data_IF_182583222960
#
_entry.id   IF_182583222960
#
_cell.length_a   1.000
_cell.length_b   1.000
_cell.length_c   1.000
_cell.angle_alpha   90.00
_cell.angle_beta   90.00
_cell.angle_gamma   90.00
#
_symmetry.space_group_name_H-M   'P 1'
#
loop_
_entity.id
_entity.type
_entity.pdbx_description
1 polymer ?
#
# COMPACT_ATOMS: atom_id res chain seq x y z
N UNK A 1 13.80 -0.73 -35.82
CA UNK A 1 13.81 -2.04 -35.45
C UNK A 1 14.27 -1.68 -34.44
N UNK A 2 13.56 -1.13 -33.12
CA UNK A 2 14.11 -0.55 -31.64
C UNK A 2 13.28 -0.76 -30.57
N UNK A 3 11.92 -1.51 -31.28
CA UNK A 3 10.98 -1.90 -30.53
C UNK A 3 11.18 -2.89 -28.93
N UNK A 4 12.14 -3.54 -28.94
CA UNK A 4 11.96 -5.10 -28.22
C UNK A 4 12.23 -4.54 -26.57
N UNK A 5 13.66 -3.27 -26.60
CA UNK A 5 14.22 -3.43 -25.42
C UNK A 5 13.40 -2.71 -24.43
N UNK A 6 12.33 -1.97 -25.06
CA UNK A 6 11.99 -0.54 -24.12
C UNK A 6 10.63 -1.56 -23.28
N UNK A 7 10.45 -2.85 -24.43
CA UNK A 7 8.94 -3.29 -24.00
C UNK A 7 9.37 -4.20 -22.75
N UNK A 8 10.65 -4.87 -23.08
CA UNK A 8 11.21 -5.86 -21.78
C UNK A 8 11.61 -5.35 -21.08
N UNK A 9 12.23 -3.79 -20.80
CA UNK A 9 12.22 -3.14 -19.53
C UNK A 9 11.57 -2.53 -18.97
N UNK A 10 10.20 -2.82 -19.32
CA UNK A 10 9.09 -2.05 -19.17
C UNK A 10 8.13 -3.57 -18.07
N UNK A 11 8.20 -4.53 -19.02
CA UNK A 11 7.85 -5.62 -18.01
C UNK A 11 8.72 -5.98 -16.73
N UNK A 12 9.91 -6.28 -17.56
CA UNK A 12 10.90 -6.05 -16.02
C UNK A 12 11.00 -5.11 -14.48
N UNK A 13 10.14 -3.83 -15.40
CA UNK A 13 10.08 -3.00 -13.94
C UNK A 13 7.97 -3.65 -13.76
N UNK A 14 7.70 -4.25 -14.15
CA UNK A 14 6.06 -4.32 -14.20
C UNK A 14 6.27 -5.68 -12.85
N UNK A 15 6.77 -6.89 -13.38
CA UNK A 15 7.18 -7.75 -12.85
C UNK A 15 7.88 -7.66 -11.38
N UNK A 16 8.90 -6.19 -11.45
CA UNK A 16 9.37 -6.38 -10.30
C UNK A 16 8.33 -5.60 -8.72
N UNK A 17 7.07 -4.35 -9.79
CA UNK A 17 6.38 -3.85 -8.94
C UNK A 17 5.61 -4.67 -8.12
N UNK A 18 5.12 -6.24 -9.12
CA UNK A 18 3.69 -7.17 -8.41
C UNK A 18 4.80 -7.72 -7.30
N UNK A 19 6.26 -8.51 -7.63
CA UNK A 19 7.04 -8.80 -6.54
C UNK A 19 7.07 -8.54 -5.61
N UNK A 20 6.95 -6.78 -5.81
CA UNK A 20 7.23 -5.96 -4.61
C UNK A 20 6.01 -5.90 -3.89
N UNK A 21 4.44 -5.88 -4.53
CA UNK A 21 3.36 -5.81 -3.72
C UNK A 21 3.35 -7.26 -3.09
N UNK A 22 3.64 -8.31 -3.66
CA UNK A 22 2.92 -10.01 -3.22
C UNK A 22 4.31 -10.19 -1.82
N UNK A 23 5.40 -9.44 -1.71
CA UNK A 23 5.84 -9.23 -0.91
C UNK A 23 5.23 -8.48 0.44
N UNK A 24 5.00 -7.25 0.06
CA UNK A 24 3.97 -6.48 1.37
C UNK A 24 2.84 -7.49 1.63
N UNK A 25 2.13 -8.00 0.72
CA UNK A 25 0.76 -8.88 0.98
C UNK A 25 1.34 -10.02 1.79
N UNK A 26 2.51 -10.93 1.66
CA UNK A 26 2.98 -12.03 2.09
C UNK A 26 3.51 -11.13 3.86
N UNK A 27 4.02 -10.17 3.82
CA UNK A 27 4.28 -9.62 4.97
C UNK A 27 3.00 -9.17 5.67
N UNK A 28 2.06 -8.57 4.98
CA UNK A 28 0.64 -8.38 5.91
C UNK A 28 0.18 -9.44 6.72
N UNK A 29 -0.10 -10.74 5.83
CA UNK A 29 -0.75 -11.98 6.07
C UNK A 29 0.05 -12.81 6.72
N UNK A 30 1.74 -12.48 7.23
CA UNK A 30 2.45 -13.24 7.81
C UNK A 30 2.15 -12.74 9.50
N UNK A 31 1.34 -11.33 9.80
CA UNK A 31 1.38 -10.81 10.71
C UNK A 31 -0.33 -11.15 11.05
N UNK A 32 -1.02 -10.74 10.22
CA UNK A 32 -2.28 -11.00 10.24
C UNK A 32 -2.99 -11.69 9.24
N UNK A 33 -3.58 -13.17 9.48
CA UNK A 33 -3.81 -14.05 8.47
C UNK A 33 -5.14 -13.34 7.96
N UNK A 34 -6.06 -13.02 9.18
CA UNK A 34 -7.33 -12.62 9.15
C UNK A 34 -7.58 -11.19 7.74
N UNK A 35 -6.53 -10.57 7.11
CA UNK A 35 -6.90 -9.99 6.39
C UNK A 35 -6.94 -10.92 5.55
N UNK A 36 -6.80 -11.84 4.91
CA UNK A 36 -6.58 -12.75 3.44
C UNK A 36 -8.12 -12.52 3.05
N UNK A 37 -9.17 -13.02 3.68
CA UNK A 37 -10.76 -12.28 3.67
C UNK A 37 -10.97 -11.06 3.29
N UNK A 38 -10.33 -9.79 3.19
CA UNK A 38 -10.49 -8.70 2.68
C UNK A 38 -9.87 -7.73 2.40
N UNK A 39 -8.68 -8.40 2.22
CA UNK A 39 -7.26 -7.64 0.99
C UNK A 39 -7.57 -8.14 -0.50
N UNK A 40 -7.62 -6.80 -0.94
CA UNK A 40 -7.54 -7.26 -2.59
C UNK A 40 -6.84 -5.79 -3.00
N UNK A 41 -6.88 -6.38 -4.05
CA UNK A 41 -5.94 -5.56 -5.55
C UNK A 41 -6.99 -4.83 -6.17
N UNK A 42 -6.46 -2.95 -6.26
CA UNK A 42 -7.06 -2.37 -6.67
C UNK A 42 -6.90 -2.05 -8.11
N UNK A 43 -7.69 -1.61 -9.08
CA UNK A 43 -7.30 -1.41 -10.29
C UNK A 43 -6.11 -0.54 -10.88
N UNK A 44 -5.61 0.18 -9.81
CA UNK A 44 -4.18 0.80 -9.79
C UNK A 44 -3.22 -0.70 -9.49
N UNK A 45 -3.03 -1.92 -9.24
CA UNK A 45 -2.44 -2.78 -8.74
C UNK A 45 -2.12 -2.94 -7.24
N UNK A 46 -2.80 -1.54 -6.18
CA UNK A 46 -2.14 -1.40 -4.74
C UNK A 46 -3.29 -2.19 -4.31
N UNK A 47 -2.63 -2.42 -2.99
CA UNK A 47 -3.24 -2.88 -1.76
C UNK A 47 -4.35 -2.18 -1.48
N UNK A 48 -5.67 -2.97 -1.06
CA UNK A 48 -6.82 -2.36 -0.74
C UNK A 48 -7.00 -2.97 0.78
N UNK A 49 -7.00 -2.34 1.67
CA UNK A 49 -7.71 -3.08 2.63
C UNK A 49 -9.08 -2.37 3.22
N UNK A 50 -9.92 -2.50 3.42
CA UNK A 50 -11.66 -2.25 3.79
C UNK A 50 -11.38 -1.61 5.15
N UNK A 51 -11.71 -0.35 6.17
CA UNK A 51 -12.21 -0.26 7.16
C UNK A 51 -13.30 -0.62 7.96
N UNK A 52 -13.51 -0.78 9.46
CA UNK A 52 -14.70 -0.52 9.71
C UNK A 52 -15.67 0.56 9.96
N UNK A 53 -15.32 2.04 9.53
CA UNK A 53 -15.91 2.97 9.76
C UNK A 53 -16.05 3.69 7.78
N UNK A 54 -15.48 2.54 6.93
CA UNK A 54 -15.73 2.81 5.64
C UNK A 54 -14.45 3.51 5.39
N UNK A 55 -14.18 3.67 3.73
CA UNK A 55 -13.08 4.05 3.24
C UNK A 55 -12.02 2.28 3.06
N UNK A 56 -10.43 2.61 2.76
CA UNK A 56 -9.79 1.55 3.14
C UNK A 56 -8.42 2.37 3.03
N UNK A 57 -7.49 1.67 3.99
CA UNK A 57 -5.83 1.51 3.56
C UNK A 57 -5.67 1.09 2.60
N UNK A 58 -4.84 1.98 1.45
CA UNK A 58 -4.14 1.57 0.43
C UNK A 58 -2.93 1.45 0.26
N UNK A 59 -2.53 0.72 0.02
CA UNK A 59 -1.10 0.67 -0.32
C UNK A 59 -0.64 0.40 -1.94
N UNK A 60 0.38 1.80 -2.54
CA UNK A 60 0.19 1.96 -3.79
C UNK A 60 1.55 2.31 -4.17
N UNK A 61 1.72 2.63 -5.34
CA UNK A 61 3.26 3.53 -5.75
C UNK A 61 2.98 4.72 -6.12
N UNK A 62 3.80 5.61 -5.65
CA UNK A 62 3.32 7.57 -6.35
C UNK A 62 4.80 7.36 -6.47
N UNK A 63 5.14 8.47 -7.45
CA UNK A 63 6.05 9.24 -7.38
C UNK A 63 6.59 10.72 -6.62
N UNK A 64 7.53 10.17 -5.85
CA UNK A 64 8.19 10.84 -4.84
C UNK A 64 8.99 11.63 -4.80
N UNK A 65 9.55 12.98 -5.16
CA UNK A 65 10.94 13.40 -4.86
C UNK A 65 11.11 13.20 -6.16
N UNK A 66 10.52 12.95 -8.03
CA UNK A 66 10.92 12.29 -8.85
C UNK A 66 11.14 10.93 -8.88
N UNK A 67 11.34 10.10 -7.84
CA UNK A 67 11.70 8.64 -7.55
C UNK A 67 10.14 7.97 -7.24
N UNK A 68 9.87 6.80 -8.09
CA UNK A 68 8.90 6.09 -7.35
C UNK A 68 8.62 4.93 -6.11
N UNK A 69 8.10 5.52 -5.75
CA UNK A 69 8.28 5.20 -4.09
C UNK A 69 6.86 3.92 -3.79
N UNK A 70 6.96 3.26 -2.65
CA UNK A 70 5.99 2.68 -2.02
C UNK A 70 5.17 3.83 -1.03
N UNK A 71 3.75 3.82 -1.03
CA UNK A 71 3.37 4.33 -0.23
C UNK A 71 2.07 3.65 0.87
N UNK A 72 1.98 4.42 1.95
CA UNK A 72 0.68 3.75 2.45
C UNK A 72 -0.19 5.00 2.56
N UNK A 73 -1.32 5.19 2.30
CA UNK A 73 -2.83 6.58 2.47
C UNK A 73 -3.50 5.69 3.42
N UNK A 74 -3.93 6.31 4.57
CA UNK A 74 -4.61 6.28 5.36
C UNK A 74 -5.94 7.22 5.28
N UNK A 75 -7.13 7.30 5.24
CA UNK A 75 -8.20 7.77 5.51
C UNK A 75 -8.27 8.30 6.98
N UNK A 76 -8.59 10.10 7.08
CA UNK A 76 -8.57 10.39 8.12
C UNK A 76 -10.01 11.59 8.15
N UNK A 77 -10.42 12.23 9.24
CA UNK A 77 -11.87 12.98 9.15
C UNK A 77 -11.71 13.55 8.21
N UNK A 78 -10.70 14.85 7.85
CA UNK A 78 -10.21 15.82 7.07
C UNK A 78 -9.82 15.09 5.70
N UNK A 79 -9.45 14.52 5.17
CA UNK A 79 -9.21 13.98 3.85
C UNK A 79 -7.98 12.78 3.83
N UNK A 80 -7.17 12.33 3.76
CA UNK A 80 -6.08 11.40 3.79
C UNK A 80 -4.61 11.28 4.55
N UNK A 81 -3.77 10.90 5.28
CA UNK A 81 -2.51 10.65 5.83
C UNK A 81 -1.40 9.78 4.66
N UNK A 82 -0.74 10.36 3.91
CA UNK A 82 0.31 9.83 3.22
C UNK A 82 1.87 9.33 4.11
N UNK A 83 1.47 8.42 4.28
CA UNK A 83 2.84 7.54 4.66
C UNK A 83 4.05 7.52 3.78
N UNK A 84 5.21 7.72 3.70
CA UNK A 84 6.02 7.22 2.56
C UNK A 84 7.67 6.26 3.61
N UNK A 85 7.26 5.13 3.29
CA UNK A 85 8.03 4.45 4.35
C UNK A 85 9.38 3.95 3.53
N UNK A 86 10.46 3.42 3.78
CA UNK A 86 11.43 3.90 3.57
C UNK A 86 11.68 1.75 2.64
N UNK A 87 11.30 1.26 3.55
CA UNK A 87 11.26 -0.46 3.29
C UNK A 87 9.66 -1.00 2.98
N UNK A 88 9.82 -2.15 2.51
CA UNK A 88 8.98 -2.84 2.42
C UNK A 88 8.31 -3.75 3.83
N UNK A 89 9.24 -3.51 4.64
CA UNK A 89 9.04 -3.94 5.90
C UNK A 89 8.08 -3.14 6.56
N UNK A 90 8.51 -1.52 6.68
CA UNK A 90 8.19 -0.33 6.79
C UNK A 90 6.44 0.18 6.41
N UNK A 91 6.64 -0.93 4.94
CA UNK A 91 4.96 -0.21 4.45
C UNK A 91 4.23 -1.44 4.84
N UNK A 92 4.39 -2.42 5.45
CA UNK A 92 3.58 -3.17 5.91
C UNK A 92 3.63 -3.41 7.70
N UNK A 93 4.31 -2.34 8.42
CA UNK A 93 3.92 -1.98 9.29
C UNK A 93 3.38 -0.79 9.77
N UNK A 94 3.36 0.48 8.90
CA UNK A 94 2.39 1.24 8.68
C UNK A 94 1.31 0.97 8.42
N UNK A 95 0.48 0.52 7.09
CA UNK A 95 -0.73 -0.49 7.08
C UNK A 95 -1.76 -1.12 8.23
N UNK A 96 -0.58 -1.73 8.93
CA UNK A 96 -1.12 -2.09 10.18
C UNK A 96 -1.15 -1.48 11.27
N UNK A 97 -0.66 -0.34 11.42
CA UNK A 97 -0.24 0.61 12.52
C UNK A 97 -1.71 1.51 11.99
N UNK A 98 -2.15 2.03 11.01
CA UNK A 98 -3.36 2.38 10.27
C UNK A 98 -4.76 1.40 10.61
N UNK A 99 -4.59 0.61 10.60
CA UNK A 99 -5.72 -0.46 10.62
C UNK A 99 -6.25 -0.99 12.77
N UNK A 100 -4.92 -0.52 13.43
CA UNK A 100 -5.20 -0.55 14.61
C UNK A 100 -5.73 0.81 15.07
N UNK A 101 -5.88 1.84 14.49
CA UNK A 101 -6.00 3.27 14.81
C UNK A 101 -7.55 3.26 14.41
N UNK A 102 -7.91 2.51 13.50
CA UNK A 102 -9.26 2.46 12.90
C UNK A 102 -9.94 0.99 14.09
N UNK A 103 -9.37 0.30 14.67
CA UNK A 103 -9.98 -0.69 15.78
C UNK A 103 -10.15 -0.12 16.80
N UNK A 104 -9.29 0.68 17.25
CA UNK A 104 -9.51 1.37 18.59
C UNK A 104 -10.83 2.59 18.40
N UNK A 105 -11.44 3.10 17.37
CA UNK A 105 -12.81 3.59 17.27
C UNK A 105 -11.43 5.23 17.51
N UNK A 106 -10.68 5.43 17.40
CA UNK A 106 -9.91 7.05 16.98
C UNK A 106 -9.75 6.95 15.44
N UNK A 107 -10.94 7.64 14.79
CA UNK A 107 -10.76 8.18 13.98
C UNK A 107 -9.17 8.63 13.67
N UNK A 108 -8.61 8.11 12.40
CA UNK A 108 -6.94 8.28 12.13
C UNK A 108 -7.25 9.71 11.98
N UNK A 109 -6.68 10.24 13.41
CA UNK A 109 -6.49 11.62 13.30
C UNK A 109 -5.23 12.60 13.18
N UNK A 110 -5.59 13.26 12.13
CA UNK A 110 -4.26 14.46 12.04
C UNK A 110 -3.87 14.87 12.97
N UNK A 111 -2.89 14.43 13.79
CA UNK A 111 -2.00 15.15 14.69
C UNK A 111 -1.01 15.88 13.40
N UNK A 112 -1.48 17.31 13.72
CA UNK A 112 -0.80 18.45 13.12
C UNK A 112 0.54 18.85 13.70
#
# INVERSE_FOLDING_TARGET
MASTRRSAARSASADTVRAERERIRALLLAQRPELEARLAVGPSGALLIPLRAGGSVEIGRMRRRGAPRWVVVAPVADGAIVREPATLRSVARAALSALDEDGRGRALSAVR
#
